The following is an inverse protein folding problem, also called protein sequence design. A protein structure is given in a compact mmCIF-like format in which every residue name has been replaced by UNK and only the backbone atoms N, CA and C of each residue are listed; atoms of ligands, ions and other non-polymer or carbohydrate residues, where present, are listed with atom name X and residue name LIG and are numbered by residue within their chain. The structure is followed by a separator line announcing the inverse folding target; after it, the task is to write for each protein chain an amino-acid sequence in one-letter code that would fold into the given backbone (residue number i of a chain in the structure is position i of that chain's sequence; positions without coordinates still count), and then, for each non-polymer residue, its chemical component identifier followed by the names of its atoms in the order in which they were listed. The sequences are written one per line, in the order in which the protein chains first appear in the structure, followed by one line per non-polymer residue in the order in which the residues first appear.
data_IF_857240901099
#
_entry.id   IF_857240901099
#
_cell.length_a   1.000
_cell.length_b   1.000
_cell.length_c   1.000
_cell.angle_alpha   90.00
_cell.angle_beta   90.00
_cell.angle_gamma   90.00
#
_symmetry.space_group_name_H-M   'P 1'
#
loop_
_entity.id
_entity.type
_entity.pdbx_description
1 polymer ?
#
# COMPACT_ATOMS: atom_id res chain seq x y z
N UNK A 1 4.19 19.35 6.21
CA UNK A 1 4.38 18.67 5.93
C UNK A 1 4.41 17.06 6.59
N UNK A 2 2.71 17.23 6.84
CA UNK A 2 1.99 16.05 7.73
C UNK A 2 2.79 14.81 7.73
N UNK A 3 3.58 14.42 8.66
CA UNK A 3 3.61 12.77 9.19
C UNK A 3 3.95 11.94 8.39
N UNK A 4 4.04 11.88 6.71
CA UNK A 4 4.69 10.44 6.27
C UNK A 4 5.83 9.70 6.62
N UNK A 5 6.57 10.35 7.84
CA UNK A 5 7.44 9.92 8.48
C UNK A 5 6.64 9.06 9.70
N UNK A 6 5.66 9.49 10.49
CA UNK A 6 4.74 8.31 11.20
C UNK A 6 4.62 6.97 10.28
N UNK A 7 3.73 7.16 8.85
CA UNK A 7 3.68 5.67 8.15
C UNK A 7 5.40 5.27 7.94
N UNK A 8 5.66 6.03 7.58
CA UNK A 8 7.27 5.49 7.28
C UNK A 8 7.96 4.50 8.48
N UNK A 9 7.79 4.77 9.75
CA UNK A 9 8.31 4.95 10.84
C UNK A 9 7.66 3.33 11.52
N UNK A 10 6.66 3.55 11.01
CA UNK A 10 5.83 2.63 12.56
C UNK A 10 4.46 1.59 11.32
N UNK A 11 3.75 2.34 10.09
CA UNK A 11 3.08 1.48 9.93
C UNK A 11 4.03 0.59 9.03
N UNK A 12 4.72 1.27 8.19
CA UNK A 12 5.59 0.20 7.14
C UNK A 12 5.87 -0.99 7.69
N UNK A 13 6.64 -0.58 8.60
CA UNK A 13 7.76 -1.69 9.38
C UNK A 13 6.76 -2.74 9.91
N UNK A 14 5.66 -2.58 10.51
CA UNK A 14 4.61 -3.50 10.91
C UNK A 14 4.19 -4.37 9.61
N UNK A 15 3.73 -3.75 8.44
CA UNK A 15 3.02 -4.25 7.16
C UNK A 15 3.97 -4.94 6.91
N UNK A 16 5.67 -4.85 6.79
CA UNK A 16 6.61 -5.57 6.68
C UNK A 16 6.34 -7.23 7.60
N UNK A 17 6.41 -6.79 8.66
CA UNK A 17 6.58 -7.43 9.83
C UNK A 17 5.72 -8.78 9.06
N UNK A 18 4.17 -8.25 9.15
CA UNK A 18 3.26 -8.83 8.89
C UNK A 18 3.18 -9.69 7.65
N UNK A 19 3.85 -9.52 6.57
CA UNK A 19 4.06 -9.88 5.40
C UNK A 19 4.85 -10.96 5.70
N UNK A 20 6.28 -10.45 6.15
CA UNK A 20 6.84 -11.72 6.80
C UNK A 20 6.53 -12.74 7.24
N UNK A 21 5.70 -12.74 8.29
CA UNK A 21 5.11 -13.70 8.91
C UNK A 21 4.06 -14.47 8.11
N UNK A 22 3.30 -13.98 6.98
CA UNK A 22 2.29 -14.84 6.52
C UNK A 22 3.05 -15.39 5.60
N UNK A 23 4.12 -14.45 4.84
CA UNK A 23 5.38 -15.61 4.04
C UNK A 23 6.25 -16.38 4.76
N UNK A 24 6.11 -17.19 5.27
CA UNK A 24 7.33 -18.10 5.86
C UNK A 24 8.04 -17.40 6.51
N UNK A 25 8.18 -15.85 7.21
CA UNK A 25 9.51 -15.36 7.96
C UNK A 25 10.11 -14.84 7.12
N UNK A 26 9.97 -14.71 5.65
CA UNK A 26 10.63 -14.27 4.53
C UNK A 26 10.78 -12.61 4.99
N UNK A 27 12.28 -12.45 5.28
CA UNK A 27 12.26 -10.98 5.42
C UNK A 27 11.61 -10.06 4.31
N UNK A 28 11.26 -9.11 4.41
CA UNK A 28 10.60 -7.84 3.10
C UNK A 28 11.06 -6.68 3.94
N UNK A 29 11.69 -5.96 2.77
CA UNK A 29 12.57 -4.18 2.87
C UNK A 29 11.69 -3.92 1.80
N UNK A 30 11.77 -2.36 1.74
CA UNK A 30 11.89 -1.45 0.56
C UNK A 30 12.96 -1.65 -0.02
N UNK A 31 12.82 -1.46 -1.52
CA UNK A 31 13.83 -2.12 -2.46
C UNK A 31 13.05 -1.45 -4.47
N UNK A 32 13.74 -0.92 -4.42
CA UNK A 32 13.90 -0.58 -5.77
C UNK A 32 13.93 -1.73 -6.99
N UNK A 33 13.48 -1.56 -7.54
CA UNK A 33 12.94 -3.43 -8.35
C UNK A 33 12.92 -2.89 -9.74
N UNK A 34 13.88 -3.51 -11.30
CA UNK A 34 14.39 -2.88 -12.12
C UNK A 34 13.02 -3.06 -13.32
N UNK A 35 12.60 -2.60 -13.76
CA UNK A 35 11.82 -3.65 -15.60
C UNK A 35 12.43 -2.69 -16.47
N UNK A 36 11.95 -3.43 -17.54
CA UNK A 36 12.18 -2.86 -19.20
C UNK A 36 12.76 -1.42 -19.66
N UNK A 37 11.78 -0.77 -18.65
CA UNK A 37 11.21 0.56 -19.22
C UNK A 37 11.86 1.73 -17.76
N UNK A 38 12.71 1.07 -17.00
CA UNK A 38 13.31 1.58 -15.66
C UNK A 38 13.19 1.38 -14.67
N UNK A 39 13.23 1.55 -13.07
CA UNK A 39 12.91 1.02 -11.71
C UNK A 39 11.86 1.47 -10.93
N UNK A 40 11.06 1.26 -10.14
CA UNK A 40 10.39 1.87 -9.30
C UNK A 40 10.41 1.19 -8.06
N UNK A 41 10.23 2.34 -6.57
CA UNK A 41 10.84 1.90 -5.05
C UNK A 41 9.28 1.19 -4.71
N UNK A 42 9.81 -0.66 -4.70
CA UNK A 42 8.42 -1.02 -4.22
C UNK A 42 8.36 -0.69 -2.32
N UNK A 43 7.32 -0.96 -1.20
CA UNK A 43 7.48 -0.37 -0.05
C UNK A 43 7.77 -1.59 0.58
N UNK A 44 7.36 -3.02 0.19
CA UNK A 44 8.19 -4.40 0.58
C UNK A 44 8.19 -5.20 -0.10
N UNK A 45 9.41 -5.74 -0.93
CA UNK A 45 9.84 -6.68 -1.55
C UNK A 45 10.56 -8.10 -0.60
N UNK A 46 10.48 -9.23 -0.92
CA UNK A 46 10.59 -9.73 -0.20
C UNK A 46 12.60 -10.35 -0.28
N UNK A 47 13.72 -10.93 0.22
CA UNK A 47 14.64 -11.29 0.24
C UNK A 47 15.02 -11.64 -1.26
N UNK A 48 14.29 -12.63 -1.39
CA UNK A 48 14.28 -13.07 -2.89
C UNK A 48 13.54 -12.92 -3.92
N UNK A 49 13.15 -11.67 -3.48
CA UNK A 49 12.37 -10.97 -4.92
C UNK A 49 11.02 -11.80 -5.19
N UNK A 50 10.58 -12.99 -4.80
CA UNK A 50 9.64 -13.64 -5.09
C UNK A 50 8.00 -12.87 -4.77
N UNK A 51 8.14 -12.25 -3.79
CA UNK A 51 7.05 -11.61 -3.54
C UNK A 51 7.72 -9.65 -3.59
N UNK A 52 6.64 -8.90 -3.99
CA UNK A 52 6.70 -7.82 -4.51
C UNK A 52 5.43 -7.06 -3.93
N UNK A 53 5.12 -5.57 -2.84
CA UNK A 53 4.34 -5.29 -2.71
C UNK A 53 4.38 -4.14 -2.19
N UNK A 54 3.28 -2.93 -2.50
CA UNK A 54 3.08 -1.66 -2.59
C UNK A 54 2.05 -1.29 -1.48
N UNK A 55 1.99 -0.59 -0.76
CA UNK A 55 1.59 -0.26 0.79
C UNK A 55 0.62 0.72 0.48
N UNK A 56 -0.61 0.77 0.92
CA UNK A 56 -1.55 1.64 0.64
C UNK A 56 -2.35 1.93 2.07
N UNK A 57 -1.81 2.75 2.94
CA UNK A 57 -2.39 3.31 4.23
C UNK A 57 -3.23 4.38 4.11
N UNK A 58 -4.41 4.38 3.63
CA UNK A 58 -5.27 5.36 2.96
C UNK A 58 -7.10 5.37 3.44
N UNK A 59 -7.59 6.20 3.40
CA UNK A 59 -9.05 5.82 3.47
C UNK A 59 -9.91 6.05 2.32
N UNK A 60 -10.89 4.86 1.72
CA UNK A 60 -11.86 5.73 1.01
C UNK A 60 -12.36 6.95 0.74
N UNK A 61 -12.79 7.33 1.79
CA UNK A 61 -13.24 8.71 1.61
C UNK A 61 -12.26 10.26 2.28
N UNK A 62 -11.84 11.10 1.85
CA UNK A 62 -11.44 12.51 2.02
C UNK A 62 -12.40 13.04 3.78
N UNK A 63 -11.95 13.55 4.18
CA UNK A 63 -12.54 14.23 5.78
C UNK A 63 -13.72 15.19 5.26
N UNK A 64 -14.08 15.48 3.87
CA UNK A 64 -15.31 16.08 3.48
C UNK A 64 -16.18 15.13 3.07
N UNK A 65 -16.16 13.61 3.14
CA UNK A 65 -16.80 12.39 2.97
C UNK A 65 -16.72 12.12 1.28
N UNK A 66 -15.91 12.77 0.70
CA UNK A 66 -16.18 12.91 -0.92
C UNK A 66 -14.97 11.60 -1.24
N UNK A 67 -15.09 10.99 -2.19
CA UNK A 67 -14.28 9.86 -2.56
C UNK A 67 -12.68 10.17 -2.66
N UNK A 68 -11.41 9.50 -2.17
CA UNK A 68 -10.27 10.38 -2.02
C UNK A 68 -9.59 9.73 -3.42
N UNK A 69 -9.82 10.60 -4.84
CA UNK A 69 -9.75 10.75 -6.17
C UNK A 69 -8.31 10.25 -5.69
N UNK A 70 -7.50 10.61 -5.24
CA UNK A 70 -5.53 11.39 -4.86
C UNK A 70 -5.47 10.06 -4.85
N UNK A 71 -5.54 9.62 -3.40
CA UNK A 71 -4.93 8.26 -3.04
C UNK A 71 -5.45 7.32 -4.39
N UNK A 72 -7.06 7.24 -4.84
CA UNK A 72 -6.80 5.99 -5.70
C UNK A 72 -6.46 6.10 -7.22
N UNK A 73 -5.95 7.39 -7.69
CA UNK A 73 -5.20 7.50 -8.52
C UNK A 73 -3.84 6.81 -8.17
N UNK A 74 -3.10 7.34 -7.10
CA UNK A 74 -1.77 6.66 -6.75
C UNK A 74 -2.09 5.18 -6.53
N UNK A 75 -2.89 4.67 -5.86
CA UNK A 75 -3.25 2.82 -6.01
C UNK A 75 -3.06 2.49 -7.19
N UNK A 76 -3.69 3.04 -8.12
CA UNK A 76 -3.72 2.50 -9.54
C UNK A 76 -2.41 3.20 -10.23
N UNK A 77 -1.62 3.61 -9.94
CA UNK A 77 -0.73 3.84 -10.32
C UNK A 77 0.62 2.46 -9.55
N UNK A 78 0.23 2.47 -8.68
CA UNK A 78 1.34 1.49 -8.03
C UNK A 78 0.70 0.26 -8.38
N UNK A 79 -0.38 -0.08 -9.04
CA UNK A 79 -0.72 -1.29 -9.68
C UNK A 79 0.04 -1.47 -11.09
N UNK A 80 0.13 -0.21 -12.01
CA UNK A 80 0.85 -0.41 -12.88
C UNK A 80 2.37 -0.69 -13.00
N UNK A 81 2.76 -0.01 -12.11
CA UNK A 81 4.13 -0.68 -11.56
C UNK A 81 4.11 -1.93 -11.31
N UNK A 82 3.16 -2.55 -10.61
CA UNK A 82 3.09 -3.87 -9.82
C UNK A 82 3.09 -5.12 -11.77
N UNK A 83 2.47 -4.68 -12.39
CA UNK A 83 2.10 -5.35 -13.84
C UNK A 83 3.76 -5.13 -14.47
N UNK A 84 4.31 -4.35 -14.71
CA UNK A 84 5.48 -4.46 -14.94
C UNK A 84 6.84 -5.51 -14.41
N UNK A 85 6.39 -5.74 -13.34
CA UNK A 85 6.99 -6.64 -12.19
C UNK A 85 7.16 -8.17 -12.67
N UNK A 86 8.37 -8.71 -12.73
CA UNK A 86 8.16 -10.49 -12.87
C UNK A 86 8.75 -10.83 -11.41
N UNK A 87 7.65 -11.30 -10.49
CA UNK A 87 7.25 -11.86 -9.43
C UNK A 87 6.48 -12.91 -9.07
N UNK A 88 6.84 -13.88 -8.15
CA UNK A 88 5.75 -14.85 -7.45
C UNK A 88 4.43 -14.02 -7.56
N UNK A 89 4.29 -13.73 -6.38
CA UNK A 89 3.77 -12.83 -6.02
C UNK A 89 3.69 -11.03 -6.27
N UNK A 90 2.58 -10.58 -6.73
CA UNK A 90 2.41 -9.45 -7.02
C UNK A 90 1.10 -8.65 -5.70
N UNK A 91 1.54 -7.88 -5.16
CA UNK A 91 0.37 -7.53 -3.71
C UNK A 91 0.43 -6.39 -3.54
N UNK A 92 -0.94 -5.40 -3.54
CA UNK A 92 -1.34 -4.59 -2.75
C UNK A 92 -1.91 -5.10 -1.77
N UNK A 93 -1.63 -3.84 -0.70
CA UNK A 93 -1.59 -3.76 0.61
C UNK A 93 -2.35 -3.52 1.47
N UNK A 94 -3.65 -2.95 1.77
CA UNK A 94 -4.15 -2.29 2.41
C UNK A 94 -3.98 -1.93 3.98
N UNK A 95 -4.13 -1.17 4.56
CA UNK A 95 -4.97 -0.68 6.36
C UNK A 95 -6.39 -1.00 6.16
N UNK A 96 -6.84 -0.39 5.17
CA UNK A 96 -8.31 -0.33 5.46
C UNK A 96 -9.31 -1.08 4.54
N UNK A 97 -10.62 -1.54 4.87
CA UNK A 97 -11.06 -2.73 4.13
C UNK A 97 -12.12 -2.39 3.25
N UNK A 98 -12.41 -1.02 2.90
CA UNK A 98 -13.18 -0.76 2.39
C UNK A 98 -12.49 0.35 1.66
N UNK A 99 -11.30 0.74 1.80
CA UNK A 99 -9.92 1.47 0.64
C UNK A 99 -10.14 0.23 -0.34
N UNK A 100 -9.99 -1.00 0.14
CA UNK A 100 -8.83 -2.32 -0.18
C UNK A 100 -10.29 -2.92 -1.48
N UNK A 101 -11.49 -2.22 -0.46
CA UNK A 101 -12.73 -2.96 -1.71
C UNK A 101 -12.82 -1.91 -2.63
N UNK A 102 -12.86 -0.88 -2.32
CA UNK A 102 -12.94 0.52 -3.76
C UNK A 102 -11.38 0.80 -4.51
N UNK A 103 -10.41 -0.14 -4.14
CA UNK A 103 -9.19 -0.27 -5.72
C UNK A 103 -9.45 -1.62 -5.88
N UNK A 104 -9.73 -2.40 -5.11
CA UNK A 104 -10.21 -3.80 -6.36
C UNK A 104 -11.13 -3.50 -6.76
N UNK A 105 -11.98 -3.13 -7.34
CA UNK A 105 -13.50 -2.72 -7.74
C UNK A 105 -12.88 -1.62 -9.00
N UNK A 106 -11.76 -1.16 -8.83
CA UNK A 106 -11.39 0.15 -9.69
C UNK A 106 -9.97 -0.69 -10.48
N UNK A 107 -9.47 -1.62 -9.95
CA UNK A 107 -8.54 -2.29 -10.59
C UNK A 107 -9.01 -3.15 -11.83
N UNK A 108 -10.30 -4.01 -11.10
CA UNK A 108 -10.72 -4.94 -12.10
C UNK A 108 -11.37 -4.30 -13.46
N UNK A 109 -11.65 -3.18 -13.69
CA UNK A 109 -11.98 -2.51 -14.87
C UNK A 109 -10.95 -2.20 -15.96
N UNK A 110 -9.87 -2.33 -15.36
CA UNK A 110 -8.13 -2.01 -15.44
C UNK A 110 -7.48 -3.50 -16.19
N UNK A 111 -7.85 -4.44 -15.17
CA UNK A 111 -7.16 -5.91 -15.29
C UNK A 111 -6.15 -5.92 -14.17
N UNK A 112 -6.33 -6.95 -13.41
CA UNK A 112 -5.36 -7.27 -12.16
C UNK A 112 -4.30 -8.52 -12.39
N UNK A 113 -3.62 -8.79 -13.15
CA UNK A 113 -2.62 -9.66 -14.14
C UNK A 113 -1.96 -10.72 -13.22
N UNK A 114 -3.03 -10.63 -11.82
CA UNK A 114 -2.24 -12.15 -11.25
C UNK A 114 -1.99 -10.72 -9.62
N UNK A 115 -2.36 -9.97 -9.83
CA UNK A 115 -2.32 -9.09 -8.52
C UNK A 115 -2.86 -9.52 -7.17
N UNK A 116 -2.51 -9.77 -6.11
CA UNK A 116 -3.25 -9.92 -5.02
C UNK A 116 -3.94 -8.71 -4.11
N UNK A 117 -4.62 -8.56 -3.64
CA UNK A 117 -5.12 -7.60 -2.75
C UNK A 117 -5.39 -8.18 -1.64
N UNK A 118 -4.44 -7.65 -0.64
CA UNK A 118 -4.93 -8.19 0.85
C UNK A 118 -4.66 -6.74 1.94
N UNK A 119 -5.65 -6.96 2.63
CA UNK A 119 -5.81 -6.38 3.91
C UNK A 119 -5.23 -6.73 5.07
N UNK A 120 -4.05 -5.67 5.57
CA UNK A 120 -3.65 -5.92 6.86
C UNK A 120 -4.22 -5.39 8.40
N UNK A 121 -4.47 -6.26 8.93
CA UNK A 121 -4.99 -5.61 10.54
C UNK A 121 -4.29 -4.98 10.79
N UNK A 122 -4.41 -3.79 11.10
CA UNK A 122 -3.49 -2.66 12.26
C UNK A 122 -3.68 -2.64 13.77
N UNK A 123 -2.83 -3.00 14.78
CA UNK A 123 -3.52 -3.01 16.24
C UNK A 123 -4.06 -1.62 16.85
N UNK A 124 -4.98 -1.38 17.13
CA UNK A 124 -5.96 -0.34 17.57
C UNK A 124 -5.20 1.16 17.66
N UNK A 125 -3.97 1.04 18.74
CA UNK A 125 -2.90 1.54 19.28
C UNK A 125 -2.25 2.51 17.68
N UNK A 126 -2.47 1.96 16.59
CA UNK A 126 -1.63 2.20 14.96
C UNK A 126 -2.93 2.95 14.61
N UNK A 127 -3.60 2.04 14.26
CA UNK A 127 -5.08 2.07 13.34
C UNK A 127 -5.33 3.76 13.71
N UNK A 128 -5.65 4.05 15.16
CA UNK A 128 -6.09 4.96 15.84
C UNK A 128 -5.01 6.13 15.22
N UNK A 129 -3.60 6.39 15.98
CA UNK A 129 -3.00 7.04 14.77
C UNK A 129 -2.74 7.41 13.83
N UNK A 130 -2.67 6.38 13.12
CA UNK A 130 -2.63 6.67 11.44
C UNK A 130 -4.03 7.55 11.00
N UNK A 131 -5.10 7.13 12.54
CA UNK A 131 -6.47 8.08 11.92
C UNK A 131 -6.61 9.62 12.40
N UNK A 132 -5.33 9.77 12.94
CA UNK A 132 -5.31 11.36 13.78
C UNK A 132 -4.54 11.55 12.47
N UNK A 133 -3.17 10.90 11.94
CA UNK A 133 -2.35 11.85 11.15
C UNK A 133 -3.09 11.82 9.38
N UNK A 134 -3.90 11.03 9.32
CA UNK A 134 -5.04 11.08 7.94
C UNK A 134 -5.78 12.33 8.04
N UNK A 135 -6.39 12.56 8.93
CA UNK A 135 -7.24 13.70 9.69
C UNK A 135 -6.42 15.18 9.41
N UNK A 136 -5.35 15.14 10.17
CA UNK A 136 -4.17 16.23 10.12
C UNK A 136 -3.66 16.94 8.91
N UNK A 137 -3.37 15.68 7.59
CA UNK A 137 -3.08 16.08 6.74
C UNK A 137 -4.29 16.87 6.02
N UNK A 138 -5.42 16.94 6.31
CA UNK A 138 -7.11 17.67 5.64
C UNK A 138 -6.36 19.62 6.06
N UNK A 139 -6.31 19.79 7.22
CA UNK A 139 -5.65 21.08 7.94
C UNK A 139 -4.38 21.79 6.77
N UNK A 140 -3.48 20.81 6.14
CA UNK A 140 -2.49 21.40 4.98
C UNK A 140 -2.51 21.91 4.20
N UNK A 141 -4.01 21.58 3.74
CA UNK A 141 -4.27 21.98 2.17
C UNK A 141 -5.62 22.36 1.58
N UNK A 142 -6.05 23.42 3.03
CA UNK A 142 -7.61 23.46 2.51
C UNK A 142 -6.87 25.39 2.99
#
# INVERSE_FOLDING_TARGET
MADTRFIKREVEPYIRKWLSRKFRGIPVIEKSMGFQSGSHKFDGVSIDETIVASFLCNRPKTGAGNENTGAVRKALNDLQYLRLIKANKRLIVCTDKDFLALIKKRACRIGTDGIEFVFCPLPDSLRQRLEIVLNERRKEQA
#
